data_IF_460788656527
#
_entry.id   IF_460788656527
#
_cell.length_a   1.000
_cell.length_b   1.000
_cell.length_c   1.000
_cell.angle_alpha   90.00
_cell.angle_beta   90.00
_cell.angle_gamma   90.00
#
_symmetry.space_group_name_H-M   'P 1'
#
loop_
_entity.id
_entity.type
_entity.pdbx_description
1 polymer ?
#
# COMPACT_ATOMS: atom_id res chain seq x y z
N UNK A 1 12.08 58.06 36.11
CA UNK A 1 11.22 57.08 36.24
C UNK A 1 10.97 56.54 35.10
N UNK A 2 11.60 55.17 35.24
CA UNK A 2 11.39 54.41 33.74
C UNK A 2 10.21 53.25 34.23
N UNK A 3 9.61 53.20 33.24
CA UNK A 3 8.26 52.67 33.58
C UNK A 3 8.71 51.10 32.98
N UNK A 4 8.19 50.11 33.83
CA UNK A 4 8.44 48.66 33.42
C UNK A 4 7.80 47.72 32.54
N UNK A 5 8.83 47.19 31.67
CA UNK A 5 8.93 46.35 30.13
C UNK A 5 7.29 45.87 30.78
N UNK A 6 6.86 45.46 29.47
CA UNK A 6 5.71 44.33 29.56
C UNK A 6 6.36 42.89 29.49
N UNK A 7 6.60 42.32 30.53
CA UNK A 7 6.86 41.10 29.85
C UNK A 7 5.60 40.33 29.40
N UNK A 8 5.97 39.73 27.87
CA UNK A 8 5.53 38.94 27.05
C UNK A 8 4.64 38.21 28.33
N UNK A 9 3.34 37.52 29.06
CA UNK A 9 3.33 36.51 29.51
C UNK A 9 3.60 35.03 28.40
N UNK A 10 3.88 34.37 28.37
CA UNK A 10 5.00 33.17 27.43
C UNK A 10 3.44 32.50 27.51
N UNK A 11 2.71 32.27 26.95
CA UNK A 11 1.15 31.37 26.76
C UNK A 11 1.52 30.57 27.20
N UNK A 12 1.58 29.37 28.27
CA UNK A 12 1.73 28.44 28.67
C UNK A 12 1.61 27.10 27.32
N UNK A 13 2.25 27.12 26.37
CA UNK A 13 1.71 26.16 25.07
C UNK A 13 1.18 24.53 26.14
N UNK A 14 0.02 24.53 25.94
CA UNK A 14 -0.24 23.46 26.58
C UNK A 14 0.24 21.88 25.22
N UNK A 15 0.87 21.47 26.04
CA UNK A 15 1.63 20.11 25.44
C UNK A 15 0.56 19.71 24.28
N UNK A 16 1.08 19.47 22.90
CA UNK A 16 0.44 19.21 22.26
C UNK A 16 -0.72 17.51 22.54
N UNK A 17 -1.73 17.18 21.80
CA UNK A 17 -2.49 16.45 22.80
C UNK A 17 -1.92 15.06 22.01
N UNK A 18 -0.54 14.79 21.69
CA UNK A 18 0.20 13.33 21.43
C UNK A 18 0.85 13.76 22.87
N UNK A 19 0.59 12.85 23.69
CA UNK A 19 1.14 12.39 24.77
C UNK A 19 1.12 10.68 24.68
N UNK A 20 2.39 10.31 25.53
CA UNK A 20 2.41 8.95 25.62
C UNK A 20 1.29 7.76 26.55
N UNK A 21 0.43 8.90 27.24
CA UNK A 21 -0.54 8.00 27.31
C UNK A 21 -1.66 7.34 26.71
N UNK A 22 -0.95 6.00 26.85
CA UNK A 22 -1.84 4.78 26.56
C UNK A 22 -2.17 4.56 24.78
N UNK A 23 -1.19 4.22 23.68
CA UNK A 23 -1.72 4.35 22.55
C UNK A 23 -2.31 2.98 22.74
N UNK A 24 -3.41 2.99 22.56
CA UNK A 24 -4.72 1.40 22.41
C UNK A 24 -4.03 0.83 21.33
N UNK A 25 -3.57 0.23 21.23
CA UNK A 25 -3.31 -0.60 19.57
C UNK A 25 -4.40 -1.03 19.22
N UNK A 26 -4.81 -0.66 17.68
CA UNK A 26 -6.30 -0.74 17.26
C UNK A 26 -5.85 -1.92 16.70
N UNK A 27 -6.06 -3.18 17.24
CA UNK A 27 -5.81 -4.31 16.58
C UNK A 27 -6.93 -4.89 15.49
N UNK A 28 -8.29 -3.93 16.06
CA UNK A 28 -9.41 -4.51 15.04
C UNK A 28 -8.91 -4.12 13.88
N UNK A 29 -8.51 -2.90 13.89
CA UNK A 29 -8.31 -2.42 12.47
C UNK A 29 -7.23 -2.42 11.34
N UNK A 30 -5.77 -3.47 12.34
CA UNK A 30 -4.94 -4.15 11.62
C UNK A 30 -5.62 -4.94 11.14
N UNK A 31 -6.50 -6.01 11.93
CA UNK A 31 -6.75 -7.54 11.11
C UNK A 31 -7.53 -6.95 9.71
N UNK A 32 -8.29 -5.84 10.31
CA UNK A 32 -9.22 -5.73 9.17
C UNK A 32 -8.37 -5.01 7.66
N UNK A 33 -7.68 -4.06 7.86
CA UNK A 33 -6.26 -3.54 6.80
C UNK A 33 -5.80 -4.77 6.68
N UNK A 34 -5.18 -5.97 7.25
CA UNK A 34 -4.70 -6.70 6.57
C UNK A 34 -5.17 -7.65 6.06
N UNK A 35 -6.34 -8.01 6.16
CA UNK A 35 -7.24 -8.75 5.36
C UNK A 35 -7.73 -8.20 3.88
N UNK A 36 -7.82 -6.62 3.91
CA UNK A 36 -7.97 -5.61 2.62
C UNK A 36 -6.98 -5.59 1.89
N UNK A 37 -5.39 -5.71 3.18
CA UNK A 37 -4.21 -5.49 1.96
C UNK A 37 -4.02 -7.34 1.27
N UNK A 38 -4.53 -7.88 2.32
CA UNK A 38 -3.94 -9.62 1.32
C UNK A 38 -5.22 -9.62 0.26
N UNK A 39 -6.50 -8.81 0.21
CA UNK A 39 -7.63 -9.51 -1.22
C UNK A 39 -7.06 -8.75 -2.20
N UNK A 40 -6.78 -7.60 -1.93
CA UNK A 40 -5.92 -6.59 -2.81
C UNK A 40 -4.99 -7.46 -3.90
N UNK A 41 -3.94 -7.71 -3.13
CA UNK A 41 -2.38 -8.45 -3.36
C UNK A 41 -2.65 -10.28 -4.04
N UNK A 42 -4.33 -11.12 -3.69
CA UNK A 42 -3.91 -11.98 -4.49
C UNK A 42 -5.17 -11.76 -5.20
N UNK A 43 -6.08 -10.74 -5.49
CA UNK A 43 -7.02 -10.82 -6.61
C UNK A 43 -6.70 -9.64 -7.59
N UNK A 44 -6.02 -8.86 -7.30
CA UNK A 44 -5.30 -8.01 -8.20
C UNK A 44 -4.47 -8.61 -9.31
N UNK A 45 -3.45 -9.63 -9.11
CA UNK A 45 -2.59 -10.58 -9.92
C UNK A 45 -3.46 -11.16 -10.41
N UNK A 46 -4.64 -11.99 -9.78
CA UNK A 46 -5.28 -13.35 -10.16
C UNK A 46 -6.17 -12.50 -11.41
N UNK A 47 -7.15 -11.10 -10.79
CA UNK A 47 -7.44 -10.67 -12.43
C UNK A 47 -6.58 -9.99 -13.40
N UNK A 48 -5.43 -10.48 -12.95
CA UNK A 48 -4.98 -9.41 -14.18
C UNK A 48 -4.27 -10.89 -15.22
N UNK A 49 -3.69 -11.89 -14.45
CA UNK A 49 -2.90 -12.97 -15.51
C UNK A 49 -4.03 -13.83 -15.49
N UNK A 50 -4.67 -14.39 -14.72
CA UNK A 50 -6.00 -15.44 -15.01
C UNK A 50 -7.15 -14.69 -15.85
N UNK A 51 -7.66 -14.09 -15.48
CA UNK A 51 -9.04 -13.59 -16.11
C UNK A 51 -8.73 -12.73 -17.17
N UNK A 52 -7.67 -12.07 -17.37
CA UNK A 52 -7.54 -10.90 -18.05
C UNK A 52 -8.16 -9.96 -18.33
N UNK A 53 -8.81 -9.03 -16.79
CA UNK A 53 -9.51 -8.44 -16.99
C UNK A 53 -8.43 -6.77 -16.96
N UNK A 54 -9.19 -5.71 -16.97
CA UNK A 54 -9.13 -4.63 -16.84
C UNK A 54 -8.47 -4.47 -15.81
N UNK A 55 -7.21 -3.89 -15.70
CA UNK A 55 -5.79 -3.07 -14.53
C UNK A 55 -7.12 -2.18 -13.70
N UNK A 56 -7.97 -3.03 -12.30
CA UNK A 56 -8.75 -1.75 -11.97
C UNK A 56 -7.68 -1.24 -10.83
N UNK A 57 -6.97 -1.52 -10.55
CA UNK A 57 -5.84 -1.37 -9.54
C UNK A 57 -4.74 -0.67 -9.71
N UNK A 58 -4.59 -0.05 -11.09
CA UNK A 58 -3.78 0.81 -11.49
C UNK A 58 -3.84 2.06 -11.90
N UNK A 59 -4.48 3.08 -10.95
CA UNK A 59 -4.59 4.30 -10.73
C UNK A 59 -4.35 5.16 -9.55
N UNK A 60 -4.05 6.25 -9.37
CA UNK A 60 -3.39 7.16 -8.54
C UNK A 60 -4.53 6.88 -7.12
N UNK A 61 -5.62 6.46 -7.45
CA UNK A 61 -6.32 5.83 -6.26
C UNK A 61 -6.88 4.89 -6.66
N UNK A 62 -6.23 3.36 -6.42
CA UNK A 62 -7.03 2.60 -6.78
C UNK A 62 -8.51 2.20 -6.86
N UNK A 63 -9.09 1.78 -7.63
CA UNK A 63 -10.45 1.67 -7.77
C UNK A 63 -10.71 0.28 -6.66
N UNK A 64 -10.00 -1.23 -6.56
CA UNK A 64 -10.53 -1.50 -5.43
C UNK A 64 -9.80 -1.16 -4.22
N UNK A 65 -9.24 -0.32 -3.63
CA UNK A 65 -9.21 0.18 -2.83
C UNK A 65 -10.71 1.06 -2.31
N UNK A 66 -10.95 1.68 -3.43
CA UNK A 66 -12.76 2.54 -3.38
C UNK A 66 -13.58 1.70 -2.70
N UNK A 67 -13.48 0.63 -3.82
CA UNK A 67 -14.79 -0.67 -3.57
C UNK A 67 -14.71 -1.14 -1.99
N UNK A 68 -13.57 -1.72 -1.54
CA UNK A 68 -13.48 -2.48 -0.61
C UNK A 68 -13.92 -1.40 0.84
N UNK A 69 -12.93 -0.18 0.75
CA UNK A 69 -13.23 0.42 1.58
C UNK A 69 -14.42 1.32 1.70
N UNK A 70 -14.95 1.71 0.77
CA UNK A 70 -16.31 2.05 0.85
C UNK A 70 -17.72 0.75 1.48
N UNK A 71 -17.29 -0.36 1.04
CA UNK A 71 -18.05 -1.53 1.21
C UNK A 71 -17.52 -1.71 2.85
N UNK A 72 -16.57 -1.71 3.21
CA UNK A 72 -16.43 -1.45 4.86
C UNK A 72 -17.31 -0.79 5.60
N UNK A 73 -17.11 0.40 5.07
CA UNK A 73 -18.22 1.36 5.52
C UNK A 73 -19.00 1.83 5.95
N UNK A 74 -20.37 0.71 4.48
CA UNK A 74 -21.25 0.66 4.87
C UNK A 74 -21.62 -0.29 5.35
N UNK A 75 -20.66 -1.65 5.53
CA UNK A 75 -21.19 -2.80 6.31
C UNK A 75 -20.70 -2.06 7.89
N UNK A 76 -19.69 -1.53 8.50
CA UNK A 76 -19.49 -0.92 10.16
C UNK A 76 -20.78 -0.30 10.02
N UNK A 77 -21.27 0.79 9.58
CA UNK A 77 -22.45 1.49 9.37
C UNK A 77 -23.71 0.38 9.90
N UNK A 78 -24.12 -0.41 9.35
CA UNK A 78 -25.40 -1.22 8.82
C UNK A 78 -24.94 -1.91 10.39
N UNK A 79 -24.04 -2.51 10.35
CA UNK A 79 -23.69 -3.40 12.00
C UNK A 79 -24.37 -2.42 13.12
N UNK A 80 -23.31 -1.04 12.80
CA UNK A 80 -23.64 -0.11 14.12
C UNK A 80 -25.06 0.17 14.54
N UNK A 81 -25.89 0.51 13.16
CA UNK A 81 -27.70 0.40 12.89
C UNK A 81 -28.23 -0.63 13.79
N UNK A 82 -27.69 -1.96 13.32
CA UNK A 82 -28.73 -3.12 13.83
C UNK A 82 -28.46 -3.37 15.03
N UNK A 83 -26.81 -3.30 15.56
CA UNK A 83 -26.62 -3.83 17.06
C UNK A 83 -26.57 -3.22 18.03
N UNK A 84 -26.09 -1.68 17.82
CA UNK A 84 -26.10 -0.83 19.08
C UNK A 84 -24.47 -1.05 19.15
N UNK A 85 -23.69 -1.83 18.70
CA UNK A 85 -22.03 -2.17 19.03
C UNK A 85 -21.43 -0.99 18.68
N UNK A 86 -20.42 -0.76 19.73
CA UNK A 86 -19.73 0.52 18.84
C UNK A 86 -18.33 -0.14 18.30
N UNK A 87 -18.93 0.92 16.81
CA UNK A 87 -18.38 0.65 15.16
C UNK A 87 -16.80 1.25 15.57
N UNK A 88 -16.26 0.87 14.15
CA UNK A 88 -14.63 1.62 14.10
C UNK A 88 -14.89 3.09 14.22
N UNK A 89 -13.62 3.75 15.37
CA UNK A 89 -13.93 4.75 15.11
C UNK A 89 -12.94 5.64 14.20
N UNK A 90 -12.55 6.87 14.31
CA UNK A 90 -12.36 7.74 12.79
C UNK A 90 -10.94 7.43 12.66
N UNK A 91 -10.11 6.99 14.24
CA UNK A 91 -8.74 7.01 13.64
C UNK A 91 -8.70 5.23 12.87
N UNK A 92 -9.16 4.79 13.61
CA UNK A 92 -9.22 3.27 12.93
C UNK A 92 -9.44 2.98 11.41
N UNK A 93 -10.64 3.60 10.84
CA UNK A 93 -11.02 3.81 9.80
C UNK A 93 -9.97 4.46 8.50
N UNK A 94 -9.20 5.18 9.45
CA UNK A 94 -8.27 6.03 8.40
C UNK A 94 -6.77 5.36 8.64
N UNK A 95 -6.39 4.53 9.56
CA UNK A 95 -5.43 3.52 9.60
C UNK A 95 -5.54 2.44 8.80
N UNK A 96 -7.13 1.76 8.28
CA UNK A 96 -7.26 0.18 7.43
C UNK A 96 -7.65 1.41 5.87
N UNK A 97 -7.76 2.39 5.41
CA UNK A 97 -7.70 3.43 4.70
C UNK A 97 -5.80 3.80 3.93
N UNK A 98 -5.10 4.08 5.05
CA UNK A 98 -3.70 4.06 4.74
C UNK A 98 -3.26 2.51 3.93
N UNK A 99 -3.38 1.84 5.01
CA UNK A 99 -2.86 0.28 4.43
C UNK A 99 -3.31 -0.42 3.77
N UNK A 100 -4.59 0.25 3.26
CA UNK A 100 -5.47 -0.14 1.66
C UNK A 100 -4.71 0.30 0.75
N UNK A 101 -4.66 1.60 0.88
CA UNK A 101 -3.65 2.26 0.10
C UNK A 101 -2.23 2.00 -0.23
N UNK A 102 -1.00 2.10 0.50
CA UNK A 102 -0.11 1.38 0.81
C UNK A 102 -0.34 0.11 0.29
N UNK A 103 -0.34 -0.85 0.57
CA UNK A 103 -0.94 -2.24 0.06
C UNK A 103 -1.09 -2.57 -1.04
N UNK A 104 -2.04 -1.62 -1.70
CA UNK A 104 -2.63 -1.47 -3.37
C UNK A 104 -1.10 -0.85 -4.33
N UNK A 105 -0.80 0.29 -3.57
CA UNK A 105 0.27 0.75 -4.64
C UNK A 105 1.62 0.20 -4.94
N UNK A 106 2.44 -0.20 -3.90
CA UNK A 106 3.65 -0.44 -3.79
C UNK A 106 3.55 -2.01 -4.52
N UNK A 107 2.89 -3.18 -3.76
CA UNK A 107 3.32 -4.65 -4.27
C UNK A 107 2.51 -4.83 -5.71
N UNK A 108 1.35 -4.02 -5.87
CA UNK A 108 0.80 -4.45 -6.83
C UNK A 108 1.00 -4.21 -8.11
N UNK A 109 2.06 -3.20 -8.22
CA UNK A 109 2.51 -2.79 -9.72
C UNK A 109 4.09 -2.90 -9.61
N UNK A 110 4.77 -2.57 -8.41
CA UNK A 110 5.79 -2.15 -8.10
C UNK A 110 6.72 -3.87 -8.05
N UNK A 111 5.96 -5.10 -7.29
CA UNK A 111 6.64 -5.79 -7.24
C UNK A 111 6.18 -6.96 -7.90
N UNK A 112 4.84 -7.14 -8.26
CA UNK A 112 4.24 -8.16 -8.99
C UNK A 112 4.89 -8.18 -10.81
N UNK A 113 4.66 -6.93 -11.26
CA UNK A 113 4.93 -6.58 -12.94
C UNK A 113 6.20 -5.95 -12.88
N UNK A 114 6.52 -4.77 -12.08
CA UNK A 114 7.77 -4.20 -12.71
C UNK A 114 8.72 -5.04 -12.37
N UNK A 115 9.15 -5.47 -10.96
CA UNK A 115 10.29 -6.15 -10.48
C UNK A 115 11.14 -7.43 -11.39
N UNK A 116 9.69 -7.84 -11.91
CA UNK A 116 9.88 -9.16 -12.77
C UNK A 116 10.09 -9.06 -14.24
N UNK A 117 9.24 -7.83 -14.69
CA UNK A 117 9.70 -7.05 -16.14
C UNK A 117 11.29 -6.71 -16.04
N UNK A 118 11.68 -5.98 -14.91
CA UNK A 118 13.03 -5.42 -15.19
C UNK A 118 14.26 -6.40 -14.81
N UNK A 119 14.04 -7.68 -14.07
CA UNK A 119 15.39 -8.54 -14.00
C UNK A 119 15.32 -9.11 -14.89
N UNK A 120 14.13 -9.58 -15.64
CA UNK A 120 14.31 -10.21 -17.26
C UNK A 120 14.56 -9.44 -18.42
N UNK A 121 14.68 -8.19 -18.32
CA UNK A 121 14.82 -7.15 -19.60
C UNK A 121 16.38 -7.33 -19.80
N UNK A 122 17.21 -7.19 -19.35
CA UNK A 122 18.82 -7.87 -19.40
C UNK A 122 19.00 -9.07 -20.25
N UNK A 123 17.93 -9.95 -20.06
CA UNK A 123 18.72 -11.05 -20.94
C UNK A 123 17.10 -11.52 -22.60
N UNK A 124 16.13 -11.17 -21.68
CA UNK A 124 14.94 -10.82 -23.09
C UNK A 124 15.50 -9.90 -23.98
N UNK A 125 16.73 -8.63 -23.83
CA UNK A 125 16.40 -7.98 -24.86
C UNK A 125 18.11 -7.58 -25.29
N UNK A 126 18.68 -9.23 -25.14
CA UNK A 126 20.47 -8.90 -25.59
C UNK A 126 20.59 -8.74 -26.59
N UNK A 127 21.06 -8.07 -27.38
CA UNK A 127 21.09 -8.11 -28.54
C UNK A 127 23.17 -7.91 -29.07
N UNK A 128 23.26 -7.96 -30.43
CA UNK A 128 24.66 -8.02 -30.80
C UNK A 128 24.99 -6.30 -30.80
N UNK A 129 23.95 -5.64 -31.04
CA UNK A 129 24.27 -3.91 -31.29
C UNK A 129 24.29 -3.59 -29.25
N UNK A 130 23.67 -4.31 -28.60
CA UNK A 130 23.53 -3.10 -26.88
C UNK A 130 24.74 -3.96 -26.26
N UNK A 131 25.28 -5.27 -26.76
CA UNK A 131 26.43 -6.25 -25.97
C UNK A 131 26.37 -6.42 -24.36
N UNK A 132 25.11 -6.32 -24.25
CA UNK A 132 24.47 -7.04 -22.86
C UNK A 132 24.72 -8.30 -22.56
N UNK A 133 24.88 -9.06 -23.26
CA UNK A 133 24.88 -10.15 -23.13
C UNK A 133 26.39 -10.63 -22.15
N UNK A 134 27.54 -10.43 -22.64
CA UNK A 134 28.49 -10.51 -22.65
C UNK A 134 29.13 -9.24 -21.35
N UNK A 135 28.27 -8.03 -20.86
CA UNK A 135 28.62 -6.83 -20.04
C UNK A 135 27.73 -6.87 -18.77
N UNK A 136 26.59 -7.85 -19.11
CA UNK A 136 25.49 -7.85 -17.94
C UNK A 136 25.13 -8.97 -17.57
N UNK A 137 24.55 -9.71 -18.21
CA UNK A 137 23.96 -11.10 -18.27
C UNK A 137 24.85 -12.25 -17.68
N UNK A 138 26.18 -12.04 -18.00
CA UNK A 138 27.46 -12.75 -17.44
C UNK A 138 27.36 -12.83 -16.31
N UNK A 139 27.18 -11.79 -15.26
CA UNK A 139 27.29 -11.07 -14.11
C UNK A 139 25.80 -11.76 -13.64
N UNK A 140 24.82 -11.98 -13.95
CA UNK A 140 23.41 -11.92 -13.51
C UNK A 140 23.55 -13.78 -12.95
N UNK A 141 22.94 -14.31 -12.00
CA UNK A 141 22.83 -15.24 -11.40
C UNK A 141 21.53 -15.85 -12.14
N UNK A 142 22.26 -17.40 -12.06
CA UNK A 142 20.73 -17.97 -13.10
C UNK A 142 19.28 -17.90 -12.56
N UNK A 143 19.65 -18.23 -11.35
CA UNK A 143 18.14 -18.15 -9.72
C UNK A 143 17.36 -16.93 -10.09
N UNK A 144 18.32 -15.41 -10.48
CA UNK A 144 17.15 -14.68 -10.41
C UNK A 144 16.64 -14.21 -11.73
N UNK A 145 16.73 -15.03 -12.69
CA UNK A 145 16.35 -14.41 -14.18
C UNK A 145 15.35 -15.90 -14.89
N UNK A 146 13.96 -15.72 -15.43
CA UNK A 146 13.79 -16.43 -15.42
C UNK A 146 14.52 -17.16 -16.62
N UNK A 147 14.50 -18.54 -16.77
CA UNK A 147 15.37 -19.44 -17.85
C UNK A 147 14.61 -19.41 -19.05
N UNK A 148 13.49 -20.09 -18.99
CA UNK A 148 12.27 -20.16 -20.47
C UNK A 148 12.24 -18.69 -20.79
N UNK A 149 12.45 -18.65 -22.09
CA UNK A 149 12.94 -17.64 -22.89
C UNK A 149 10.88 -17.86 -23.69
N UNK A 150 10.56 -18.85 -23.90
CA UNK A 150 9.24 -19.28 -24.50
C UNK A 150 7.82 -19.05 -23.28
N UNK A 151 8.19 -18.98 -22.05
CA UNK A 151 7.52 -18.56 -21.10
C UNK A 151 7.56 -17.10 -20.79
N UNK A 152 8.22 -16.04 -21.61
CA UNK A 152 8.71 -14.52 -21.59
C UNK A 152 8.00 -14.24 -22.38
N UNK A 153 7.74 -14.97 -23.83
CA UNK A 153 7.06 -13.85 -25.15
C UNK A 153 5.27 -13.78 -24.61
#
# INVERSE_FOLDING_TARGET
MTQPQHTPEMETEQPPPWGPEGYRIPWRALVLGLAMVLTINIGAPYAMYIIHSSQWSISYLPLAVVFLFTALVFFNATIVSLTGIRGLSRTELSLIFMMALVGASIPTWGTSTYLIAVIAAPKFFASAENGWQTTIVKYIKEWLVPQDMTALR
#
